data_IF_752408244442
#
_entry.id   IF_752408244442
#
_cell.length_a   1.000
_cell.length_b   1.000
_cell.length_c   1.000
_cell.angle_alpha   90.00
_cell.angle_beta   90.00
_cell.angle_gamma   90.00
#
_symmetry.space_group_name_H-M   'P 1'
#
loop_
_entity.id
_entity.type
_entity.pdbx_description
1 polymer ?
#
# COMPACT_ATOMS: atom_id res chain seq x y z
N UNK A 1 0.26 4.98 20.70
CA UNK A 1 -0.74 6.26 20.30
C UNK A 1 -1.85 5.09 19.79
N UNK A 2 -3.02 6.02 20.02
CA UNK A 2 -3.86 5.35 20.11
C UNK A 2 -4.68 5.75 19.13
N UNK A 3 -4.34 5.38 17.76
CA UNK A 3 -4.51 5.20 16.53
C UNK A 3 -4.82 3.38 15.93
N UNK A 4 -5.99 3.18 15.34
CA UNK A 4 -6.40 1.82 14.93
C UNK A 4 -5.96 1.95 13.81
N UNK A 5 -5.39 1.07 12.90
CA UNK A 5 -5.31 0.90 11.55
C UNK A 5 -5.58 -0.52 10.97
N UNK A 6 -6.20 -0.46 9.92
CA UNK A 6 -6.97 -2.04 9.30
C UNK A 6 -6.42 -1.90 8.02
N UNK A 7 -5.55 -2.80 7.20
CA UNK A 7 -5.04 -2.73 6.15
C UNK A 7 -5.68 -4.03 5.16
N UNK A 8 -5.32 -3.47 4.15
CA UNK A 8 -5.85 -4.39 2.98
C UNK A 8 -4.76 -4.42 1.87
N UNK A 9 -4.72 -5.22 1.42
CA UNK A 9 -4.08 -5.85 -0.26
C UNK A 9 -5.22 -5.39 -1.15
N UNK A 10 -5.20 -4.63 -2.23
CA UNK A 10 -5.82 -3.82 -3.07
C UNK A 10 -6.12 -4.68 -4.70
N UNK A 11 -6.70 -5.70 -5.07
CA UNK A 11 -6.36 -6.06 -6.31
C UNK A 11 -7.05 -5.64 -7.57
N UNK A 12 -6.24 -4.36 -8.17
CA UNK A 12 -6.95 -3.70 -9.14
C UNK A 12 -6.95 -4.21 -9.90
N UNK A 13 -8.29 -3.85 -11.24
CA UNK A 13 -8.13 -4.33 -12.63
C UNK A 13 -7.12 -4.28 -13.74
N UNK A 14 -7.14 -4.67 -14.71
CA UNK A 14 -5.63 -4.24 -15.79
C UNK A 14 -6.94 -3.04 -16.65
N UNK A 15 -6.22 -1.72 -16.51
CA UNK A 15 -6.62 -0.79 -17.17
C UNK A 15 -6.76 -1.13 -18.40
N UNK A 16 -6.58 -2.11 -19.50
CA UNK A 16 -6.71 -2.01 -20.67
C UNK A 16 -8.18 -2.97 -20.57
N UNK A 17 -8.83 -3.76 -19.97
CA UNK A 17 -9.65 -3.98 -19.71
C UNK A 17 -10.72 -3.18 -19.33
N UNK A 18 -10.82 -2.07 -18.77
CA UNK A 18 -11.46 -1.16 -18.34
C UNK A 18 -12.08 -0.24 -18.74
N UNK A 19 -13.82 -0.72 -18.91
CA UNK A 19 -14.38 0.95 -20.08
C UNK A 19 -14.65 1.98 -18.95
N UNK A 20 -14.91 2.93 -19.60
CA UNK A 20 -15.13 4.54 -18.86
C UNK A 20 -16.53 4.24 -17.55
N UNK A 21 -17.24 3.41 -18.06
CA UNK A 21 -18.45 3.57 -17.16
C UNK A 21 -18.28 2.63 -16.56
N UNK A 22 -17.29 1.45 -15.91
CA UNK A 22 -16.52 0.58 -15.06
C UNK A 22 -15.67 1.48 -14.64
N UNK A 23 -14.93 2.49 -15.64
CA UNK A 23 -13.94 3.28 -14.19
C UNK A 23 -14.60 4.70 -13.37
N UNK A 24 -16.18 4.83 -14.18
CA UNK A 24 -16.68 5.79 -13.42
C UNK A 24 -17.36 5.42 -11.92
N UNK A 25 -17.69 3.87 -12.61
CA UNK A 25 -18.38 3.33 -11.07
C UNK A 25 -17.52 2.71 -10.03
N UNK A 26 -16.31 2.32 -10.43
CA UNK A 26 -15.55 2.48 -9.27
C UNK A 26 -15.60 3.87 -8.92
N UNK A 27 -14.79 4.78 -9.45
CA UNK A 27 -14.55 6.11 -8.42
C UNK A 27 -15.76 5.98 -7.90
N UNK A 28 -17.03 6.43 -7.92
CA UNK A 28 -18.18 6.43 -7.37
C UNK A 28 -18.30 5.74 -6.15
N UNK A 29 -17.61 4.20 -6.60
CA UNK A 29 -18.04 3.04 -5.21
C UNK A 29 -16.82 4.48 -3.95
N UNK A 30 -15.59 4.19 -4.61
CA UNK A 30 -14.58 5.35 -4.06
C UNK A 30 -15.02 6.11 -3.07
N UNK A 31 -15.61 7.22 -3.74
CA UNK A 31 -16.49 8.14 -3.03
C UNK A 31 -17.38 8.04 -2.00
N UNK A 32 -18.33 7.11 -2.06
CA UNK A 32 -19.24 6.43 -1.23
C UNK A 32 -18.65 6.03 -0.01
N UNK A 33 -17.48 5.04 -0.47
CA UNK A 33 -17.05 4.17 0.90
C UNK A 33 -16.32 5.19 1.71
N UNK A 34 -15.53 6.60 0.86
CA UNK A 34 -14.98 7.14 1.93
C UNK A 34 -15.65 8.19 2.72
N UNK A 35 -17.15 8.13 2.35
CA UNK A 35 -18.06 8.77 2.63
C UNK A 35 -19.26 8.02 4.29
N UNK A 36 -18.75 6.94 4.05
CA UNK A 36 -19.09 5.76 5.71
C UNK A 36 -17.89 6.06 6.40
N UNK A 37 -16.82 6.25 6.56
CA UNK A 37 -15.60 6.49 7.29
C UNK A 37 -16.33 7.50 8.68
N UNK A 38 -15.75 7.14 9.53
CA UNK A 38 -16.39 8.03 10.60
C UNK A 38 -15.44 9.42 10.61
N UNK A 39 -15.78 10.70 11.24
CA UNK A 39 -14.76 11.78 11.09
C UNK A 39 -13.60 11.49 12.23
N UNK A 40 -12.25 11.87 11.48
CA UNK A 40 -11.08 11.46 11.95
C UNK A 40 -10.51 10.13 11.58
N UNK A 41 -11.36 9.65 10.01
CA UNK A 41 -10.28 8.71 9.81
C UNK A 41 -9.33 9.26 8.57
N UNK A 42 -8.27 8.48 8.25
CA UNK A 42 -7.01 8.80 7.43
C UNK A 42 -6.96 7.68 6.55
N UNK A 43 -7.25 7.63 4.99
CA UNK A 43 -7.43 6.67 3.67
C UNK A 43 -5.75 6.65 3.56
N UNK A 44 -5.03 6.07 3.52
CA UNK A 44 -4.01 5.77 2.84
C UNK A 44 -3.59 4.77 1.73
N UNK A 45 -3.61 4.83 0.92
CA UNK A 45 -3.04 4.22 -0.33
C UNK A 45 -2.17 4.22 -0.40
N UNK A 46 -1.14 3.04 -0.56
CA UNK A 46 0.35 3.23 -1.26
C UNK A 46 0.58 1.95 -2.33
N UNK A 47 1.06 2.07 -3.35
CA UNK A 47 1.53 1.57 -4.70
C UNK A 47 3.22 1.47 -4.69
N UNK A 48 2.83 -0.05 -4.66
CA UNK A 48 4.56 -0.74 -4.96
C UNK A 48 5.12 -0.81 -6.26
N UNK A 49 6.22 -0.09 -6.80
CA UNK A 49 6.55 -1.01 -7.92
C UNK A 49 7.77 -0.99 -7.94
N UNK A 50 8.35 -2.25 -8.01
CA UNK A 50 9.23 -2.86 -7.93
C UNK A 50 9.70 -3.70 -8.95
N UNK A 51 11.24 -3.51 -9.90
CA UNK A 51 11.48 -4.03 -11.00
C UNK A 51 11.76 -5.49 -10.46
N UNK A 52 11.38 -6.42 -11.26
CA UNK A 52 11.56 -8.06 -11.04
C UNK A 52 11.92 -8.76 -12.33
N UNK A 53 12.23 -9.72 -12.34
CA UNK A 53 12.63 -10.37 -13.29
C UNK A 53 11.69 -11.90 -13.30
N UNK A 54 11.32 -12.10 -14.32
CA UNK A 54 10.73 -13.34 -14.46
C UNK A 54 11.50 -14.26 -14.49
N UNK A 55 11.05 -15.22 -13.67
CA UNK A 55 12.04 -16.45 -13.23
C UNK A 55 10.42 -18.44 -13.43
N UNK A 56 11.42 -18.34 -14.86
CA UNK A 56 10.36 -19.62 -14.74
C UNK A 56 10.29 -20.75 -14.04
N UNK A 57 9.21 -21.22 -13.43
CA UNK A 57 9.08 -22.96 -12.67
C UNK A 57 9.39 -23.94 -13.29
N UNK A 58 9.30 -23.84 -14.75
CA UNK A 58 9.52 -24.89 -15.82
C UNK A 58 10.90 -25.43 -15.89
N UNK A 59 10.81 -27.33 -15.84
CA UNK A 59 12.26 -27.70 -15.84
C UNK A 59 12.65 -27.70 -17.09
N UNK A 60 13.62 -27.39 -17.46
CA UNK A 60 13.98 -26.74 -19.26
C UNK A 60 14.20 -27.66 -19.68
N UNK A 61 14.44 -29.37 -19.40
CA UNK A 61 14.66 -30.51 -20.29
C UNK A 61 13.22 -30.91 -21.46
N UNK A 62 11.92 -30.50 -21.19
CA UNK A 62 11.03 -30.70 -22.01
C UNK A 62 10.67 -29.21 -22.81
N UNK A 63 11.03 -28.50 -23.02
CA UNK A 63 10.71 -27.37 -23.54
C UNK A 63 11.00 -27.47 -25.04
N UNK A 64 10.01 -27.23 -25.87
CA UNK A 64 9.51 -26.68 -27.49
C UNK A 64 10.75 -25.51 -27.69
N UNK A 65 11.38 -25.82 -28.58
CA UNK A 65 12.13 -24.47 -29.47
C UNK A 65 11.42 -22.84 -28.91
N UNK A 66 9.92 -23.05 -29.36
CA UNK A 66 9.06 -22.06 -28.98
C UNK A 66 9.14 -21.39 -27.65
N UNK A 67 9.00 -22.56 -26.73
CA UNK A 67 9.07 -22.41 -25.45
C UNK A 67 10.14 -21.49 -24.91
N UNK A 68 11.05 -22.32 -25.06
CA UNK A 68 12.53 -21.68 -24.76
C UNK A 68 12.70 -20.07 -25.30
N UNK A 69 12.26 -20.01 -26.63
CA UNK A 69 12.73 -18.50 -27.27
C UNK A 69 11.41 -17.63 -26.78
N UNK A 70 10.99 -17.97 -25.67
CA UNK A 70 9.79 -17.33 -25.37
C UNK A 70 10.00 -17.19 -23.56
N UNK A 71 10.30 -17.83 -23.20
CA UNK A 71 11.18 -18.02 -21.83
C UNK A 71 12.50 -17.04 -21.65
N UNK A 72 13.43 -17.37 -22.65
CA UNK A 72 14.41 -16.22 -23.13
C UNK A 72 13.90 -14.58 -23.59
N UNK A 73 13.12 -14.83 -23.93
CA UNK A 73 12.45 -12.97 -24.00
C UNK A 73 12.11 -12.62 -22.75
N UNK A 74 11.70 -13.62 -22.32
CA UNK A 74 10.94 -12.60 -20.81
C UNK A 74 11.73 -12.49 -19.61
N UNK A 75 13.02 -13.94 -19.30
CA UNK A 75 14.02 -13.59 -18.90
C UNK A 75 14.96 -12.42 -18.86
N UNK A 76 15.22 -12.43 -19.93
CA UNK A 76 16.25 -11.41 -20.29
C UNK A 76 15.87 -9.67 -19.83
N UNK A 77 14.16 -9.90 -19.68
CA UNK A 77 13.56 -8.44 -19.72
C UNK A 77 12.97 -8.55 -18.48
N UNK A 78 13.91 -7.37 -17.35
CA UNK A 78 12.94 -7.23 -16.46
C UNK A 78 12.11 -6.24 -16.71
N UNK A 79 10.53 -6.69 -15.80
CA UNK A 79 9.28 -5.97 -15.84
C UNK A 79 8.67 -5.55 -14.35
N UNK A 80 7.80 -4.19 -14.30
CA UNK A 80 7.25 -3.44 -13.18
C UNK A 80 6.62 -4.53 -12.52
N UNK A 81 6.45 -4.83 -11.56
CA UNK A 81 5.73 -5.41 -10.80
C UNK A 81 4.78 -4.71 -9.64
N UNK A 82 3.93 -4.53 -9.90
CA UNK A 82 3.07 -3.46 -8.87
C UNK A 82 2.17 -4.25 -8.03
N UNK A 83 2.45 -3.80 -6.52
CA UNK A 83 1.39 -4.26 -5.32
C UNK A 83 0.67 -2.85 -4.55
N UNK A 84 -0.37 -2.66 -4.73
CA UNK A 84 -1.00 -2.12 -3.97
C UNK A 84 -1.91 -2.49 -2.48
N UNK A 85 -1.90 -1.65 -1.41
CA UNK A 85 -2.44 -1.53 -0.20
C UNK A 85 -3.03 -0.43 0.10
N UNK A 86 -3.87 -0.89 1.16
CA UNK A 86 -4.71 0.40 1.35
C UNK A 86 -4.86 0.56 3.12
N UNK A 87 -4.58 1.11 3.93
CA UNK A 87 -4.55 1.46 4.77
C UNK A 87 -5.78 2.31 5.78
N UNK A 88 -6.81 2.16 6.36
CA UNK A 88 -7.68 2.73 7.17
C UNK A 88 -7.50 3.12 8.66
N UNK A 89 -6.54 4.20 8.60
CA UNK A 89 -6.81 4.65 10.43
C UNK A 89 -7.76 5.52 10.78
N UNK A 90 -8.00 5.08 12.09
CA UNK A 90 -9.01 6.01 12.93
C UNK A 90 -8.00 6.45 13.66
N UNK A 91 -8.24 8.28 13.60
CA UNK A 91 -6.98 8.40 14.90
C UNK A 91 -7.98 9.87 15.61
N UNK A 92 -7.28 9.95 16.79
CA UNK A 92 -8.24 11.03 17.37
C UNK A 92 -8.31 12.32 17.07
N UNK A 93 -9.51 13.22 17.96
CA UNK A 93 -9.56 14.46 17.19
C UNK A 93 -8.44 15.75 17.54
N UNK A 94 -8.05 14.87 18.90
CA UNK A 94 -6.29 15.82 19.59
C UNK A 94 -5.50 15.52 18.20
N UNK A 95 -5.06 14.41 17.99
CA UNK A 95 -4.19 14.13 17.43
C UNK A 95 -4.46 14.91 15.76
N UNK A 96 -5.70 15.00 15.15
CA UNK A 96 -6.07 15.67 13.72
C UNK A 96 -5.67 16.57 13.68
N UNK A 97 -6.25 17.51 14.78
CA UNK A 97 -5.87 18.99 14.85
C UNK A 97 -4.56 19.74 15.18
N UNK A 98 -3.67 18.82 15.57
CA UNK A 98 -2.13 19.11 15.55
C UNK A 98 -1.38 18.75 14.17
N UNK A 99 -1.67 20.03 13.96
CA UNK A 99 -0.87 20.67 12.72
C UNK A 99 0.89 21.10 13.34
N UNK A 100 1.46 20.22 14.01
CA UNK A 100 2.54 20.29 14.51
C UNK A 100 3.90 19.89 13.96
N UNK A 101 4.92 20.75 13.96
CA UNK A 101 5.99 20.21 12.96
C UNK A 101 7.04 19.24 13.24
N UNK A 102 6.36 19.04 14.74
CA UNK A 102 7.21 18.10 15.54
C UNK A 102 6.75 16.63 15.09
N UNK A 103 7.67 15.90 14.83
CA UNK A 103 7.59 14.48 14.84
C UNK A 103 6.69 13.61 15.82
N UNK A 104 5.82 12.85 15.48
CA UNK A 104 4.87 11.95 16.58
C UNK A 104 6.13 11.42 17.33
N UNK A 105 7.24 10.45 16.77
CA UNK A 105 8.35 9.90 17.58
C UNK A 105 8.49 10.42 18.68
N UNK A 106 8.42 11.16 19.14
CA UNK A 106 8.43 12.46 20.48
C UNK A 106 7.45 11.79 21.61
N UNK A 107 6.13 11.57 21.32
CA UNK A 107 4.85 11.56 22.15
C UNK A 107 4.71 10.17 22.73
N UNK A 108 5.40 10.11 24.20
CA UNK A 108 5.21 8.61 24.57
C UNK A 108 3.74 8.35 26.01
N UNK A 109 2.70 9.13 25.50
CA UNK A 109 1.48 8.70 26.21
C UNK A 109 0.14 8.43 25.54
N UNK A 110 0.08 7.36 25.69
CA UNK A 110 -1.11 6.06 24.90
C UNK A 110 -2.20 7.29 26.32
N UNK A 111 -3.34 8.23 25.41
CA UNK A 111 -4.44 8.35 26.20
C UNK A 111 -5.11 7.44 26.52
N UNK A 112 -5.08 6.31 27.12
CA UNK A 112 -6.32 4.99 27.46
C UNK A 112 -7.95 5.75 27.26
N UNK A 113 -8.43 7.23 27.57
CA UNK A 113 -9.56 7.83 27.45
C UNK A 113 -10.44 7.70 26.46
N UNK A 114 -9.26 8.14 25.68
CA UNK A 114 -9.95 8.49 23.87
C UNK A 114 -9.87 6.64 23.28
N UNK A 115 -9.54 5.57 23.45
CA UNK A 115 -9.75 4.45 22.81
C UNK A 115 -10.97 3.78 23.84
N UNK A 116 -12.28 4.16 23.29
CA UNK A 116 -13.30 3.82 24.02
C UNK A 116 -13.79 2.45 23.09
N UNK A 117 -13.84 1.18 23.51
CA UNK A 117 -14.55 -0.03 23.00
C UNK A 117 -15.77 0.32 21.91
N UNK A 118 -16.44 1.24 22.17
CA UNK A 118 -17.51 1.20 21.52
C UNK A 118 -17.39 2.34 20.00
N UNK A 119 -16.23 3.25 20.10
CA UNK A 119 -15.23 3.69 18.91
C UNK A 119 -14.64 2.38 18.58
N UNK A 120 -14.37 2.11 19.10
CA UNK A 120 -13.66 0.92 17.42
C UNK A 120 -14.60 0.23 17.30
N UNK A 121 -15.28 -0.61 18.11
CA UNK A 121 -17.04 -1.62 16.87
C UNK A 121 -17.57 -0.55 15.94
N UNK A 122 -17.96 0.66 16.30
CA UNK A 122 -18.04 1.82 15.39
C UNK A 122 -17.65 1.83 13.83
N UNK A 123 -15.83 2.33 14.46
CA UNK A 123 -14.97 2.18 13.30
C UNK A 123 -14.88 0.71 12.46
N UNK A 124 -14.98 -0.56 13.20
CA UNK A 124 -14.89 -1.39 12.46
C UNK A 124 -16.23 -1.97 11.33
N UNK A 125 -17.38 -1.56 12.29
CA UNK A 125 -18.54 -1.87 11.31
C UNK A 125 -18.28 -0.53 9.86
N UNK A 126 -17.73 0.52 10.38
CA UNK A 126 -17.26 1.44 8.61
C UNK A 126 -16.55 0.85 7.99
N UNK A 127 -15.63 0.27 8.64
CA UNK A 127 -14.50 -0.26 8.06
C UNK A 127 -15.19 -1.41 7.00
N UNK A 128 -16.58 -2.32 7.80
CA UNK A 128 -16.69 -3.55 7.09
C UNK A 128 -17.41 -3.17 5.61
N UNK A 129 -18.26 -1.65 6.16
CA UNK A 129 -18.96 -1.02 5.31
C UNK A 129 -18.54 -0.65 3.83
N UNK A 130 -17.58 0.27 4.24
CA UNK A 130 -16.24 0.83 3.67
C UNK A 130 -16.11 -0.87 2.70
N UNK A 131 -15.62 -1.56 3.09
CA UNK A 131 -15.06 -2.95 2.49
C UNK A 131 -16.34 -3.56 1.13
N UNK A 132 -17.72 -3.35 2.02
CA UNK A 132 -18.96 -4.25 1.00
C UNK A 132 -18.80 -3.33 -0.52
N UNK A 133 -18.81 -1.93 -0.27
CA UNK A 133 -18.80 -0.79 -1.34
C UNK A 133 -17.48 -1.29 -2.11
N UNK A 134 -16.20 -1.55 -1.90
CA UNK A 134 -15.36 -1.75 -2.95
C UNK A 134 -15.44 -2.75 -3.38
N UNK A 135 -15.77 -3.51 -2.75
CA UNK A 135 -15.38 -5.44 -3.27
C UNK A 135 -16.40 -5.45 -4.31
N UNK A 136 -17.69 -4.51 -4.08
CA UNK A 136 -18.20 -4.66 -5.73
C UNK A 136 -17.77 -3.90 -7.28
N UNK A 137 -16.26 -3.54 -6.92
CA UNK A 137 -15.83 -3.00 -7.77
C UNK A 137 -14.48 -3.73 -8.40
N UNK A 138 -13.96 -3.48 -6.74
CA UNK A 138 -12.29 -3.52 -6.57
C UNK A 138 -12.25 -5.03 -5.46
N UNK A 139 -11.53 -5.76 -5.49
CA UNK A 139 -11.66 -6.57 -4.66
C UNK A 139 -10.06 -6.12 -3.40
N UNK A 140 -11.04 -6.33 -2.28
CA UNK A 140 -10.14 -6.05 -1.11
C UNK A 140 -9.91 -7.38 -0.22
N UNK A 141 -8.53 -7.61 -0.64
CA UNK A 141 -8.17 -8.77 0.92
C UNK A 141 -7.32 -8.49 2.21
N UNK A 142 -8.30 -8.38 3.28
CA UNK A 142 -8.02 -7.98 4.60
C UNK A 142 -6.76 -8.35 5.36
N UNK A 143 -5.38 -7.97 5.47
CA UNK A 143 -3.98 -8.53 5.58
C UNK A 143 -4.77 -9.00 7.39
N UNK A 144 -3.78 -9.71 8.00
CA UNK A 144 -3.60 -10.33 8.87
C UNK A 144 -2.39 -9.73 9.84
N UNK A 145 -2.77 -9.85 10.97
CA UNK A 145 -1.43 -9.06 11.85
C UNK A 145 0.40 -9.71 11.38
N UNK A 146 0.07 -11.11 11.16
CA UNK A 146 1.12 -11.67 10.90
C UNK A 146 1.55 -11.40 9.47
N UNK A 147 0.90 -10.70 8.48
CA UNK A 147 1.33 -10.71 7.03
C UNK A 147 1.59 -9.19 7.40
N UNK A 148 1.31 -7.82 8.48
CA UNK A 148 1.63 -7.10 8.58
C UNK A 148 3.07 -6.58 9.15
N UNK A 149 2.98 -7.56 10.33
CA UNK A 149 4.44 -7.27 11.61
C UNK A 149 5.28 -8.25 11.08
N UNK A 150 4.93 -9.74 10.51
CA UNK A 150 5.77 -10.76 10.05
C UNK A 150 5.79 -11.71 11.08
N UNK A 151 6.43 -12.79 10.33
CA UNK A 151 6.58 -14.23 11.53
C UNK A 151 8.11 -14.37 11.57
N UNK A 152 8.40 -15.42 12.70
CA UNK A 152 9.67 -15.79 12.69
C UNK A 152 10.65 -16.50 11.54
N UNK A 153 9.47 -17.01 10.31
CA UNK A 153 9.74 -17.53 9.29
C UNK A 153 9.98 -16.07 8.22
N UNK A 154 8.99 -15.57 8.15
CA UNK A 154 8.46 -14.86 7.13
C UNK A 154 8.18 -13.40 7.47
N UNK A 155 9.34 -12.60 6.52
CA UNK A 155 8.77 -11.38 7.17
C UNK A 155 7.75 -9.87 6.73
N UNK A 156 7.20 -9.46 7.61
CA UNK A 156 5.83 -8.59 7.35
C UNK A 156 5.73 -7.41 6.69
N UNK A 157 5.13 -6.79 5.76
CA UNK A 157 5.04 -5.39 5.23
C UNK A 157 5.69 -4.76 6.17
N UNK A 158 5.38 -4.45 7.44
CA UNK A 158 6.17 -3.21 7.64
C UNK A 158 7.99 -3.52 7.61
N UNK A 159 8.32 -4.78 7.92
CA UNK A 159 9.49 -5.11 7.94
C UNK A 159 10.05 -5.12 6.20
N UNK A 160 9.60 -5.02 5.21
CA UNK A 160 9.60 -4.68 3.81
C UNK A 160 9.69 -3.48 3.56
N UNK A 161 8.71 -3.00 4.15
CA UNK A 161 8.29 -1.47 3.92
C UNK A 161 9.75 -0.35 4.34
N UNK A 162 10.44 -0.86 5.55
CA UNK A 162 11.82 -0.65 6.17
C UNK A 162 13.04 -0.51 5.76
N UNK A 163 13.10 -1.65 4.86
CA UNK A 163 14.28 -2.85 3.90
C UNK A 163 13.70 -2.01 2.29
N UNK A 164 12.76 -1.15 2.17
CA UNK A 164 12.63 -1.31 0.56
C UNK A 164 12.60 -2.11 -0.02
N UNK A 165 11.96 -3.84 0.52
CA UNK A 165 12.03 -4.77 -0.30
C UNK A 165 10.75 -5.64 -0.63
N UNK A 166 10.24 -6.29 -1.83
CA UNK A 166 9.66 -7.09 -1.55
C UNK A 166 9.61 -8.41 -1.64
N UNK A 167 11.37 -8.97 -1.28
CA UNK A 167 11.85 -10.26 -0.82
C UNK A 167 11.65 -10.25 0.37
N UNK A 168 11.84 -11.47 1.10
CA UNK A 168 12.02 -11.94 2.46
C UNK A 168 13.24 -11.19 3.33
N UNK A 169 12.88 -10.48 4.42
CA UNK A 169 13.92 -9.81 4.80
C UNK A 169 14.42 -10.81 6.16
N UNK A 170 15.78 -10.76 6.12
CA UNK A 170 16.33 -11.79 7.38
C UNK A 170 16.83 -10.43 8.24
N UNK A 171 17.04 -9.34 8.13
CA UNK A 171 17.50 -8.53 9.40
C UNK A 171 17.19 -7.18 8.91
N UNK A 172 17.09 -6.19 9.59
CA UNK A 172 16.30 -4.81 9.11
C UNK A 172 17.43 -4.19 8.87
N UNK A 173 17.62 -3.64 7.69
CA UNK A 173 18.78 -2.42 7.23
C UNK A 173 19.09 -1.69 8.04
N UNK A 174 20.55 -0.82 7.82
CA UNK A 174 20.78 0.17 8.48
C UNK A 174 20.52 1.50 7.54
N UNK A 175 19.44 2.55 8.58
CA UNK A 175 19.24 3.72 7.80
C UNK A 175 19.92 4.89 8.33
N UNK A 176 21.02 5.32 6.99
CA UNK A 176 21.50 6.26 7.47
C UNK A 176 21.25 7.61 6.87
N UNK A 177 20.77 8.79 7.52
CA UNK A 177 20.25 10.03 7.33
C UNK A 177 21.59 10.98 7.21
N UNK A 178 21.79 11.35 5.89
CA UNK A 178 22.94 12.29 5.89
C UNK A 178 21.99 13.48 5.24
N UNK A 179 22.85 14.71 5.34
CA UNK A 179 22.24 16.36 4.53
C UNK A 179 21.93 16.20 3.38
N UNK A 180 22.71 15.41 2.66
CA UNK A 180 22.52 14.93 1.22
C UNK A 180 21.88 14.06 0.52
N UNK A 181 22.08 13.21 1.25
CA UNK A 181 21.28 11.94 0.88
C UNK A 181 20.74 11.03 2.16
N UNK A 182 19.63 10.22 1.86
CA UNK A 182 18.80 9.17 2.64
C UNK A 182 19.39 8.12 1.76
N UNK A 183 20.06 6.69 2.91
CA UNK A 183 19.68 5.70 2.00
C UNK A 183 19.05 4.57 3.31
N UNK A 184 18.89 3.58 2.42
CA UNK A 184 18.97 1.89 3.44
C UNK A 184 19.26 0.77 2.85
N UNK A 185 20.38 0.31 3.46
CA UNK A 185 21.32 -0.35 3.13
C UNK A 185 22.09 -0.13 1.95
N UNK A 186 22.11 -0.79 0.83
CA UNK A 186 22.77 -0.37 -0.27
C UNK A 186 21.90 0.20 -1.29
N UNK A 187 20.83 0.68 -0.60
CA UNK A 187 19.45 1.51 -1.71
C UNK A 187 19.27 3.04 -1.24
N UNK A 188 19.53 4.04 -2.09
CA UNK A 188 19.27 5.35 -2.44
C UNK A 188 17.87 5.14 -2.19
N UNK A 189 17.74 6.28 -1.21
CA UNK A 189 16.28 7.16 -1.09
C UNK A 189 15.92 8.32 -1.82
N UNK A 190 15.23 8.62 -2.70
CA UNK A 190 14.58 10.02 -2.96
C UNK A 190 13.15 10.39 -2.76
N UNK A 191 12.83 11.20 -2.02
CA UNK A 191 11.26 11.72 -1.90
C UNK A 191 11.18 12.64 -2.05
N UNK A 192 9.97 12.70 -3.33
CA UNK A 192 9.41 13.41 -3.91
C UNK A 192 7.95 13.63 -3.01
N UNK A 193 7.54 14.79 -3.21
CA UNK A 193 6.26 15.10 -2.19
C UNK A 193 5.59 16.24 -3.60
N UNK A 194 4.44 15.92 -3.62
CA UNK A 194 3.14 16.58 -4.27
C UNK A 194 2.69 17.61 -3.23
N UNK A 195 2.59 18.52 -3.28
CA UNK A 195 1.86 19.58 -2.24
C UNK A 195 0.74 20.58 -2.57
N UNK A 196 0.87 20.64 -3.83
CA UNK A 196 -0.38 21.11 -4.22
C UNK A 196 -1.31 20.73 -5.59
N UNK A 197 -2.53 20.26 -5.48
CA UNK A 197 -3.47 19.60 -6.49
C UNK A 197 -3.30 20.24 -7.96
N UNK A 198 -2.80 21.55 -8.10
CA UNK A 198 -2.58 22.37 -9.25
C UNK A 198 -1.08 21.84 -10.02
N UNK A 199 -0.29 21.23 -9.16
CA UNK A 199 0.97 20.35 -10.18
C UNK A 199 0.69 19.09 -10.93
N UNK A 200 -0.68 18.07 -10.44
CA UNK A 200 -1.31 17.26 -10.91
C UNK A 200 -1.44 17.66 -12.85
N UNK A 201 -1.08 16.90 -13.52
CA UNK A 201 -1.65 17.22 -14.94
C UNK A 201 -3.19 17.05 -14.92
N UNK A 202 -4.02 17.95 -15.51
CA UNK A 202 -5.31 17.97 -15.86
C UNK A 202 -6.01 16.78 -16.53
N UNK A 203 -4.89 16.09 -17.01
CA UNK A 203 -5.80 14.82 -18.08
C UNK A 203 -4.31 13.82 -18.38
N UNK A 204 -4.84 12.67 -17.52
CA UNK A 204 -3.82 11.76 -17.91
C UNK A 204 -4.01 11.23 -18.87
N UNK A 205 -3.44 10.74 -20.34
CA UNK A 205 -3.32 9.76 -21.49
C UNK A 205 -2.95 8.67 -20.68
N UNK A 206 -3.84 7.45 -21.40
CA UNK A 206 -3.80 6.07 -21.12
C UNK A 206 -3.68 5.81 -22.90
N UNK A 207 -3.42 6.45 -23.72
CA UNK A 207 -2.81 6.07 -25.11
C UNK A 207 -1.80 5.72 -25.40
N UNK A 208 -1.24 4.80 -25.30
CA UNK A 208 0.32 4.48 -26.30
C UNK A 208 0.48 4.83 -27.49
#
# INVERSE_FOLDING_TARGET
DADITVAFEVSLPELFTVTSAEYEAMHGAWCKAIKVLPHYSVVHKQDWFCSEKYQPELQKDDLSFLDRSFERHFNERPYLSHKCYLFLTKTTKERARQQSNFSTLCRGRITPKELNHEMVVKFMESVEQFERIINDNIKLRRLSDNELVGTEKDSGLIEKYMSLTMDDVTCLEDIDLDARQMRIGDKMLCLHTLSDTDDLPAKVSTDN
#
